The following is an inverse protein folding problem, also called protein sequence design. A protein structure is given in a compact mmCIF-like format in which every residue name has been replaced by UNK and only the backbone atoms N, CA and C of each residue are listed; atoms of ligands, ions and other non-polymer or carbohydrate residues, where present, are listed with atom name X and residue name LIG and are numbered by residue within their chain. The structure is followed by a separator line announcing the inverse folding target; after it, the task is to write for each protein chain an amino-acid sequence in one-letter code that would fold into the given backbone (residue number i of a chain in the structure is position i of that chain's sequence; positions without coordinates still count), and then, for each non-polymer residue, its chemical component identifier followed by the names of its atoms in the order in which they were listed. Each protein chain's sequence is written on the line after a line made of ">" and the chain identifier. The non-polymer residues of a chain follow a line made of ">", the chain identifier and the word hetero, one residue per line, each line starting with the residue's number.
data_IF_093605714202
#
_entry.id   IF_093605714202
#
_cell.length_a   1.000
_cell.length_b   1.000
_cell.length_c   1.000
_cell.angle_alpha   90.00
_cell.angle_beta   90.00
_cell.angle_gamma   90.00
#
_symmetry.space_group_name_H-M   'P 1'
#
loop_
_entity.id
_entity.type
_entity.pdbx_description
1 polymer ?
#
# COMPACT_ATOMS: atom_id res chain seq x y z
N UNK A 1 4.21 12.72 -9.59
CA UNK A 1 4.86 11.93 -8.48
C UNK A 1 4.09 12.66 -7.10
N UNK A 2 4.49 13.54 -6.83
CA UNK A 2 3.96 14.21 -5.47
C UNK A 2 2.40 13.85 -4.87
N UNK A 3 1.74 14.43 -5.61
CA UNK A 3 -0.08 13.94 -5.00
C UNK A 3 0.32 12.49 -4.84
N UNK A 4 0.21 11.92 -5.28
CA UNK A 4 -0.03 10.29 -4.78
C UNK A 4 0.93 9.84 -3.29
N UNK A 5 1.98 10.88 -2.98
CA UNK A 5 2.74 10.82 -1.69
C UNK A 5 1.93 11.61 -1.04
N UNK A 6 1.33 12.54 -1.09
CA UNK A 6 0.29 13.20 -0.15
C UNK A 6 -0.97 12.23 0.54
N UNK A 7 -1.68 12.04 -1.13
CA UNK A 7 -2.92 10.96 -0.53
C UNK A 7 -2.18 10.14 1.02
N UNK A 8 -1.34 9.31 0.30
CA UNK A 8 -1.09 8.18 1.54
C UNK A 8 -0.51 8.61 2.63
N UNK A 9 0.28 10.06 2.82
CA UNK A 9 0.15 10.13 4.28
C UNK A 9 -1.34 10.98 4.64
N UNK A 10 -1.93 10.59 4.15
CA UNK A 10 -3.84 11.13 4.68
C UNK A 10 -3.97 10.06 4.72
N UNK A 11 -3.94 9.10 4.11
CA UNK A 11 -4.14 7.79 4.35
C UNK A 11 -3.91 7.12 5.28
N UNK A 12 -2.39 7.30 6.05
CA UNK A 12 -1.75 7.27 7.22
C UNK A 12 -2.68 7.48 8.18
N UNK A 13 -3.17 8.97 8.37
CA UNK A 13 -3.52 9.99 9.56
C UNK A 13 -5.51 9.05 9.86
N UNK A 14 -5.58 8.29 8.82
CA UNK A 14 -7.13 7.94 8.76
C UNK A 14 -7.05 6.14 9.29
N UNK A 15 -6.05 5.72 9.09
CA UNK A 15 -5.99 4.58 9.92
C UNK A 15 -6.33 4.66 11.13
N UNK A 16 -6.33 5.21 12.63
CA UNK A 16 -6.47 5.19 13.67
C UNK A 16 -7.84 5.84 13.61
N UNK A 17 -9.04 6.20 12.94
CA UNK A 17 -10.14 6.64 12.82
C UNK A 17 -10.99 5.84 12.62
N UNK A 18 -10.53 4.30 12.25
CA UNK A 18 -11.45 3.07 11.63
C UNK A 18 -11.57 1.90 12.68
N UNK A 19 -12.66 1.39 13.21
CA UNK A 19 -12.04 -0.04 13.65
C UNK A 19 -11.07 -0.30 14.17
N UNK A 20 -10.69 -0.93 15.15
CA UNK A 20 -9.16 -1.09 15.38
C UNK A 20 -8.96 -2.29 15.04
N UNK A 21 -10.01 -4.00 14.64
CA UNK A 21 -10.00 -4.67 14.13
C UNK A 21 -9.82 -4.43 12.50
N UNK A 22 -10.53 -3.39 12.08
CA UNK A 22 -10.16 -3.06 10.98
C UNK A 22 -8.96 -2.77 10.15
N UNK A 23 -8.07 -1.90 11.04
CA UNK A 23 -6.66 -0.92 10.69
C UNK A 23 -5.53 -1.69 10.62
N UNK A 24 -5.43 -2.94 10.23
CA UNK A 24 -4.24 -3.66 10.01
C UNK A 24 -4.81 -3.76 8.54
N UNK A 25 -6.15 -4.49 8.03
CA UNK A 25 -6.61 -4.35 6.82
C UNK A 25 -6.28 -3.32 6.14
N UNK A 26 -7.16 -2.63 6.64
CA UNK A 26 -6.49 -1.23 5.43
C UNK A 26 -5.13 -0.63 5.44
N UNK A 27 -4.18 -0.92 6.86
CA UNK A 27 -3.27 -0.58 6.65
C UNK A 27 -2.20 -1.25 5.43
N UNK A 28 -2.57 -2.37 4.88
CA UNK A 28 -2.22 -3.28 4.14
C UNK A 28 -2.80 -2.77 2.64
N UNK A 29 -3.99 -2.54 2.55
CA UNK A 29 -4.44 -2.05 1.20
C UNK A 29 -4.04 -0.87 0.60
N UNK A 30 -3.44 0.31 1.82
CA UNK A 30 -2.76 1.57 1.77
C UNK A 30 -1.67 1.20 1.02
N UNK A 31 -0.80 0.34 1.56
CA UNK A 31 0.88 0.00 1.74
C UNK A 31 0.88 -0.93 0.09
N UNK A 32 -0.24 -1.64 0.00
CA UNK A 32 -0.29 -1.77 -1.57
C UNK A 32 -0.26 -1.00 -2.62
N UNK A 33 -1.42 -0.52 -2.43
CA UNK A 33 -1.70 0.97 -3.74
C UNK A 33 -0.27 1.73 -3.81
N UNK A 34 0.42 2.32 -2.62
CA UNK A 34 1.93 3.16 -2.50
C UNK A 34 2.99 2.55 -3.45
N UNK A 35 2.88 1.20 -3.24
CA UNK A 35 4.13 0.41 -3.99
C UNK A 35 3.74 0.29 -5.14
N UNK A 36 2.29 0.17 -5.74
CA UNK A 36 1.62 0.34 -7.31
C UNK A 36 2.53 1.28 -8.00
N UNK A 37 1.99 2.37 -6.99
CA UNK A 37 2.05 3.93 -8.24
C UNK A 37 3.84 4.08 -7.70
N UNK A 38 4.72 3.55 -7.00
CA UNK A 38 6.01 4.05 -7.03
C UNK A 38 6.52 3.04 -8.22
N UNK A 39 6.09 1.99 -8.19
CA UNK A 39 6.24 0.93 -9.30
C UNK A 39 5.94 1.48 -10.79
N UNK A 40 4.75 1.95 -11.06
CA UNK A 40 4.63 3.10 -12.04
C UNK A 40 5.42 4.00 -12.75
N UNK A 41 5.27 4.70 -11.28
CA UNK A 41 6.66 6.02 -11.36
C UNK A 41 7.61 5.87 -11.98
N UNK A 42 8.38 4.62 -11.40
CA UNK A 42 10.24 3.91 -11.90
C UNK A 42 9.73 3.72 -13.15
N UNK A 43 9.06 2.92 -13.75
CA UNK A 43 8.34 2.98 -15.47
C UNK A 43 8.18 4.13 -16.16
N UNK A 44 8.44 4.93 -15.59
CA UNK A 44 8.07 6.17 -16.51
C UNK A 44 6.54 6.66 -16.87
N UNK A 45 5.67 5.81 -15.74
CA UNK A 45 4.10 5.68 -16.71
C UNK A 45 4.51 4.45 -17.80
N UNK A 46 5.05 3.81 -18.25
CA UNK A 46 5.18 3.06 -18.99
C UNK A 46 3.53 1.70 -18.51
N UNK A 47 2.61 2.31 -18.56
CA UNK A 47 1.61 0.86 -18.18
C UNK A 47 0.90 0.73 -19.25
N UNK A 48 0.90 0.86 -20.32
CA UNK A 48 0.44 0.18 -21.51
C UNK A 48 1.51 -0.83 -22.36
N UNK A 49 3.00 -0.89 -22.07
CA UNK A 49 3.52 -1.93 -22.51
C UNK A 49 3.22 -3.62 -21.33
N UNK A 50 2.95 -3.18 -20.19
CA UNK A 50 3.18 -4.82 -19.50
C UNK A 50 2.47 -3.92 -18.15
N UNK A 51 1.50 -5.02 -17.28
CA UNK A 51 0.35 -4.88 -16.30
C UNK A 51 1.70 -4.31 -15.18
N UNK A 52 1.69 -3.66 -14.55
CA UNK A 52 2.28 -3.03 -13.47
C UNK A 52 1.80 -4.23 -12.40
N UNK A 53 2.62 -5.15 -11.77
CA UNK A 53 1.70 -5.41 -10.19
C UNK A 53 2.86 -5.98 -9.22
N UNK A 54 2.22 -5.85 -8.19
CA UNK A 54 2.83 -6.62 -7.07
C UNK A 54 3.02 -8.10 -7.33
N UNK A 55 4.42 -8.61 -7.19
CA UNK A 55 4.63 -10.26 -6.87
C UNK A 55 4.23 -10.86 -5.94
N UNK A 56 3.42 -11.87 -6.32
CA UNK A 56 2.59 -12.90 -4.82
C UNK A 56 3.60 -12.57 -3.35
N UNK A 57 4.83 -12.68 -3.59
CA UNK A 57 5.76 -12.72 -2.55
C UNK A 57 5.79 -11.22 -1.63
N UNK A 58 5.57 -10.09 -2.27
CA UNK A 58 5.40 -8.71 -2.54
C UNK A 58 4.28 -8.85 -1.20
N UNK A 59 3.03 -9.24 -1.84
CA UNK A 59 1.72 -9.25 -1.25
C UNK A 59 2.05 -9.89 0.24
N UNK A 60 2.26 -11.21 0.17
CA UNK A 60 2.81 -12.12 1.13
C UNK A 60 3.40 -11.56 2.78
N UNK A 61 4.37 -10.68 2.07
CA UNK A 61 5.04 -9.84 3.20
C UNK A 61 4.26 -8.64 3.51
N UNK A 62 3.70 -8.15 2.82
CA UNK A 62 2.96 -7.09 3.18
C UNK A 62 1.85 -7.09 4.61
N UNK A 63 1.19 -8.49 4.13
CA UNK A 63 0.33 -9.47 4.88
C UNK A 63 0.83 -9.75 5.88
N UNK A 64 2.21 -10.48 5.88
CA UNK A 64 2.75 -10.59 7.13
C UNK A 64 3.05 -9.47 8.71
N UNK A 65 3.64 -8.62 7.44
CA UNK A 65 3.72 -7.56 8.06
C UNK A 65 2.43 -6.45 8.90
N UNK A 66 1.06 -6.95 8.49
CA UNK A 66 0.09 -6.19 9.07
C UNK A 66 -0.73 -6.78 10.09
N UNK A 67 -0.40 -8.28 9.79
CA UNK A 67 -0.69 -9.20 10.97
C UNK A 67 0.22 -9.35 12.67
N UNK A 68 1.44 -8.92 12.10
CA UNK A 68 2.66 -9.08 13.08
C UNK A 68 1.82 -7.15 14.05
N UNK A 69 1.32 -6.25 13.22
CA UNK A 69 1.08 -5.02 13.89
C UNK A 69 -0.18 -4.86 14.68
N UNK A 70 -1.43 -6.48 14.15
CA UNK A 70 -2.24 -6.59 14.96
C UNK A 70 -2.03 -7.12 16.92
N UNK A 71 -0.89 -7.96 16.38
CA UNK A 71 -0.83 -8.74 17.83
C UNK A 71 0.75 -7.57 18.60
N UNK A 72 0.98 -6.48 18.58
CA UNK A 72 1.91 -5.60 19.29
C UNK A 72 1.32 -4.57 20.01
#
# INVERSE_FOLDING_TARGET
>A
ADRAREYYRSGDELIPMVDEDSQPALWVLITIYRRLLEKIALRQYDVFKQKVSLTAREKLFILGKGLLKRLG
#
